data_IF_238876969118
#
_entry.id   IF_238876969118
#
_cell.length_a   1.000
_cell.length_b   1.000
_cell.length_c   1.000
_cell.angle_alpha   90.00
_cell.angle_beta   90.00
_cell.angle_gamma   90.00
#
_symmetry.space_group_name_H-M   'P 1'
#
loop_
_entity.id
_entity.type
_entity.pdbx_description
1 polymer ?
#
# COMPACT_ATOMS: atom_id res chain seq x y z
N UNK A 1 -6.49 29.76 19.47
CA UNK A 1 -6.44 28.40 19.85
C UNK A 1 -5.46 27.32 18.93
N UNK A 2 -4.62 27.04 19.41
CA UNK A 2 -4.09 25.84 18.41
C UNK A 2 -5.45 25.30 17.78
N UNK A 3 -5.27 24.37 16.60
CA UNK A 3 -6.02 24.05 15.59
C UNK A 3 -6.14 22.45 15.83
N UNK A 4 -7.21 21.66 16.56
CA UNK A 4 -7.11 20.33 17.18
C UNK A 4 -7.25 19.52 15.80
N UNK A 5 -6.24 18.78 15.69
CA UNK A 5 -5.97 18.20 14.23
C UNK A 5 -6.85 16.42 15.10
N UNK A 6 -7.72 16.02 13.69
CA UNK A 6 -8.53 14.58 13.96
C UNK A 6 -7.70 13.36 13.88
N UNK A 7 -7.11 13.10 12.88
CA UNK A 7 -6.48 11.79 11.84
C UNK A 7 -4.98 12.39 12.30
N UNK A 8 -4.24 12.97 12.82
CA UNK A 8 -3.16 12.82 13.50
C UNK A 8 -2.82 13.87 15.10
N UNK A 9 -1.91 12.96 15.61
CA UNK A 9 -1.26 13.44 16.67
C UNK A 9 0.41 14.15 16.88
N UNK A 10 0.56 15.00 17.81
CA UNK A 10 1.53 15.81 17.49
C UNK A 10 2.82 14.94 18.25
N UNK A 11 3.29 14.56 17.69
CA UNK A 11 5.01 14.04 17.90
C UNK A 11 5.89 14.62 16.90
N UNK A 12 7.35 14.10 16.68
CA UNK A 12 8.36 14.02 16.31
C UNK A 12 8.37 13.51 14.95
N UNK A 13 7.92 12.79 14.31
CA UNK A 13 7.73 12.33 13.01
C UNK A 13 7.20 13.66 11.87
N UNK A 14 5.85 13.58 11.97
CA UNK A 14 5.31 14.64 11.23
C UNK A 14 5.10 16.07 11.59
N UNK A 15 5.62 16.55 10.60
CA UNK A 15 5.92 18.44 11.05
C UNK A 15 4.33 19.17 11.38
N UNK A 16 4.07 20.26 11.45
CA UNK A 16 2.88 20.69 11.59
C UNK A 16 2.10 20.68 9.95
N UNK A 17 3.20 21.06 8.77
CA UNK A 17 2.44 21.20 7.97
C UNK A 17 2.08 19.94 7.29
N UNK A 18 2.97 19.04 7.17
CA UNK A 18 2.65 17.67 7.12
C UNK A 18 1.24 17.18 7.53
N UNK A 19 1.04 17.03 9.15
CA UNK A 19 0.22 17.19 9.53
C UNK A 19 -1.13 17.53 8.91
N UNK A 20 -1.26 18.99 9.00
CA UNK A 20 -2.21 19.95 8.10
C UNK A 20 -2.66 19.22 6.63
N UNK A 21 -1.32 19.03 6.17
CA UNK A 21 -1.71 18.18 4.78
C UNK A 21 -2.89 16.62 4.84
N UNK A 22 -2.50 16.37 6.00
CA UNK A 22 -2.40 15.05 5.99
C UNK A 22 -4.33 14.98 6.42
N UNK A 23 -4.54 16.06 7.51
CA UNK A 23 -5.67 16.40 8.22
C UNK A 23 -7.17 16.65 6.95
N UNK A 24 -6.75 17.33 5.75
CA UNK A 24 -6.69 17.73 4.80
C UNK A 24 -7.31 16.94 3.56
N UNK A 25 -5.76 16.21 3.03
CA UNK A 25 -5.87 14.77 1.87
C UNK A 25 -6.14 13.42 2.34
N UNK A 26 -5.78 13.17 3.70
CA UNK A 26 -5.99 11.96 4.09
C UNK A 26 -4.76 11.04 3.99
N UNK A 27 -3.90 11.44 3.17
CA UNK A 27 -2.79 11.20 3.06
C UNK A 27 -1.32 11.69 2.80
N UNK A 28 -0.22 11.65 3.23
CA UNK A 28 0.95 12.23 3.39
C UNK A 28 2.25 10.92 2.58
N UNK A 29 3.09 11.85 1.57
CA UNK A 29 4.38 11.41 0.96
C UNK A 29 5.62 12.05 1.74
N UNK A 30 6.71 10.91 2.58
CA UNK A 30 7.44 11.12 2.78
C UNK A 30 8.64 10.34 2.07
N UNK A 31 8.89 11.94 1.29
CA UNK A 31 10.13 11.16 0.32
C UNK A 31 11.90 10.84 1.58
N UNK A 32 12.05 9.54 0.75
CA UNK A 32 13.51 8.51 1.02
C UNK A 32 13.26 8.10 2.69
N UNK A 33 12.24 7.91 2.95
CA UNK A 33 11.67 7.34 4.13
C UNK A 33 12.58 6.32 4.87
N UNK A 34 12.64 5.16 3.84
CA UNK A 34 13.55 3.98 3.88
C UNK A 34 14.99 4.24 3.19
N UNK A 35 15.45 3.65 3.64
CA UNK A 35 17.08 3.22 3.14
C UNK A 35 17.13 2.59 1.79
N UNK A 36 18.06 3.18 0.92
CA UNK A 36 17.74 1.99 -0.18
C UNK A 36 18.31 0.95 -0.32
N UNK A 37 19.59 0.08 0.94
CA UNK A 37 20.37 -0.35 1.14
C UNK A 37 19.59 -1.50 2.05
N UNK A 38 18.79 -1.36 2.61
CA UNK A 38 17.57 -1.96 3.41
C UNK A 38 16.77 -2.39 2.15
N UNK A 39 16.30 -1.66 1.09
CA UNK A 39 15.67 -1.90 -0.01
C UNK A 39 15.62 -2.81 -0.76
N UNK A 40 17.51 -2.95 -0.86
CA UNK A 40 17.92 -3.85 -1.59
C UNK A 40 17.83 -5.13 -1.02
N UNK A 41 18.70 -5.56 0.35
CA UNK A 41 18.34 -6.55 0.96
C UNK A 41 16.73 -7.16 1.03
N UNK A 42 15.57 -6.41 0.96
CA UNK A 42 14.50 -6.70 1.01
C UNK A 42 13.94 -7.28 -0.28
N UNK A 43 14.76 -6.48 -1.86
CA UNK A 43 14.22 -7.09 -3.12
C UNK A 43 15.44 -8.56 -3.24
N UNK A 44 16.53 -8.55 -2.67
CA UNK A 44 17.24 -9.88 -3.15
C UNK A 44 16.56 -10.81 -2.15
N UNK A 45 16.22 -10.43 -0.99
CA UNK A 45 15.53 -11.74 -0.17
C UNK A 45 14.38 -12.26 -1.02
N UNK A 46 13.62 -11.56 -1.33
CA UNK A 46 12.30 -11.58 -2.32
C UNK A 46 12.73 -12.78 -3.66
N UNK A 47 13.71 -12.11 -4.38
CA UNK A 47 14.62 -13.04 -5.27
C UNK A 47 14.43 -14.40 -4.47
N UNK A 48 15.55 -14.59 -3.63
CA UNK A 48 15.87 -15.77 -3.01
C UNK A 48 15.01 -17.05 -2.79
N UNK A 49 13.88 -16.29 -2.25
CA UNK A 49 12.30 -17.15 -2.23
C UNK A 49 11.90 -17.64 -3.08
N UNK A 50 11.97 -16.58 -4.31
CA UNK A 50 10.89 -16.48 -5.70
C UNK A 50 11.65 -18.02 -6.18
N UNK A 51 13.16 -17.66 -6.21
CA UNK A 51 14.23 -19.05 -6.30
C UNK A 51 14.29 -20.07 -5.79
N UNK A 52 13.45 -20.42 -4.69
CA UNK A 52 13.35 -21.43 -3.80
C UNK A 52 14.24 -21.78 -3.24
N UNK A 53 16.02 -20.55 -3.33
CA UNK A 53 17.31 -21.05 -2.58
C UNK A 53 17.32 -21.16 -1.26
N UNK A 54 16.10 -19.77 -0.59
CA UNK A 54 15.79 -19.37 0.84
C UNK A 54 13.97 -20.06 0.65
N UNK A 55 13.79 -20.40 2.42
CA UNK A 55 12.48 -20.26 2.62
C UNK A 55 12.21 -19.42 2.77
N UNK A 56 10.49 -19.19 3.19
CA UNK A 56 9.95 -17.92 4.09
C UNK A 56 8.32 -18.47 4.96
N UNK A 57 8.50 -17.68 6.57
CA UNK A 57 7.22 -17.81 6.76
C UNK A 57 6.15 -17.02 5.99
N UNK A 58 6.24 -16.03 5.24
CA UNK A 58 5.42 -15.77 4.37
C UNK A 58 4.57 -16.78 3.82
N UNK A 59 3.73 -16.15 3.82
CA UNK A 59 2.38 -16.83 2.67
C UNK A 59 2.56 -16.14 1.42
N UNK A 60 3.21 -17.19 0.35
CA UNK A 60 3.26 -16.89 -0.96
C UNK A 60 1.98 -17.22 -2.11
N UNK A 61 1.89 -15.95 -1.99
CA UNK A 61 0.89 -15.63 -3.47
C UNK A 61 1.05 -15.79 -4.72
N UNK A 62 0.69 -16.59 -5.82
CA UNK A 62 1.06 -16.83 -7.20
C UNK A 62 -0.44 -16.75 -7.47
N UNK A 63 -0.14 -15.35 -8.78
CA UNK A 63 -0.97 -15.02 -10.17
C UNK A 63 -1.30 -16.22 -10.81
N UNK A 64 -2.74 -16.72 -10.65
CA UNK A 64 -3.31 -17.45 -11.27
C UNK A 64 -3.41 -17.47 -12.59
N UNK A 65 -3.63 -16.22 -13.05
CA UNK A 65 -3.23 -15.95 -14.97
C UNK A 65 -1.52 -16.37 -15.07
N UNK A 66 -0.76 -15.50 -14.52
CA UNK A 66 0.95 -15.92 -14.65
C UNK A 66 1.16 -17.49 -14.56
N UNK A 67 0.58 -17.92 -13.79
CA UNK A 67 0.53 -19.57 -13.90
C UNK A 67 0.26 -20.15 -14.55
N UNK A 68 -0.96 -20.36 -15.63
CA UNK A 68 -1.08 -20.46 -16.56
C UNK A 68 -0.47 -20.27 -17.86
N UNK A 69 0.49 -18.80 -17.68
CA UNK A 69 0.96 -18.79 -19.08
C UNK A 69 2.24 -19.27 -18.67
N UNK A 70 2.96 -19.89 -17.82
CA UNK A 70 3.95 -20.48 -17.66
C UNK A 70 5.13 -19.51 -17.72
N UNK A 71 5.01 -18.53 -17.42
CA UNK A 71 6.23 -17.44 -17.04
C UNK A 71 6.98 -17.58 -15.74
N UNK A 72 8.28 -17.01 -15.78
CA UNK A 72 9.30 -17.27 -14.88
C UNK A 72 8.57 -17.49 -13.53
N UNK A 73 8.99 -17.84 -12.53
CA UNK A 73 8.48 -18.50 -11.11
C UNK A 73 8.76 -17.47 -10.39
N UNK A 74 9.76 -16.03 -10.02
CA UNK A 74 9.52 -14.88 -9.96
C UNK A 74 8.36 -14.12 -10.43
N UNK A 75 8.02 -14.13 -11.57
CA UNK A 75 7.27 -13.12 -12.37
C UNK A 75 5.62 -14.08 -11.85
N UNK A 76 5.30 -15.12 -12.04
CA UNK A 76 4.41 -15.96 -11.05
C UNK A 76 3.99 -16.03 -9.52
N UNK A 77 5.00 -14.86 -8.71
CA UNK A 77 4.59 -14.78 -7.35
C UNK A 77 4.47 -13.01 -7.38
N UNK A 78 3.12 -13.07 -7.12
CA UNK A 78 2.19 -11.69 -7.18
C UNK A 78 2.99 -11.20 -5.38
N UNK A 79 2.59 -11.86 -4.49
CA UNK A 79 2.90 -11.05 -3.44
C UNK A 79 3.59 -12.05 -2.38
N UNK A 80 4.37 -11.49 -1.52
CA UNK A 80 4.30 -11.95 0.36
C UNK A 80 3.34 -12.02 0.63
N UNK A 81 2.79 -12.61 1.54
CA UNK A 81 1.58 -11.75 2.89
C UNK A 81 1.52 -12.18 3.82
N UNK A 82 1.67 -12.04 4.98
CA UNK A 82 1.41 -11.94 6.29
C UNK A 82 2.63 -12.56 6.78
N UNK A 83 3.83 -11.54 6.05
CA UNK A 83 5.57 -11.65 7.05
C UNK A 83 5.54 -11.01 8.74
N UNK A 84 4.84 -11.35 9.15
CA UNK A 84 4.89 -10.50 10.38
C UNK A 84 5.57 -11.59 11.15
N UNK A 85 5.89 -12.95 11.20
CA UNK A 85 6.49 -13.81 11.54
C UNK A 85 7.57 -14.28 10.53
N UNK A 86 8.08 -13.25 9.82
CA UNK A 86 9.56 -13.47 8.97
C UNK A 86 10.58 -12.62 9.31
N UNK A 87 10.91 -13.08 10.40
CA UNK A 87 12.18 -11.95 10.81
C UNK A 87 12.88 -11.22 9.85
N UNK A 88 13.05 -11.46 8.51
CA UNK A 88 13.92 -10.39 7.81
C UNK A 88 12.91 -9.70 7.46
N UNK A 89 11.65 -9.79 6.88
CA UNK A 89 11.02 -8.94 6.23
C UNK A 89 10.33 -8.29 7.31
N UNK A 90 10.13 -8.44 8.72
CA UNK A 90 9.36 -7.66 9.70
C UNK A 90 10.50 -6.71 10.31
N UNK A 91 11.46 -6.51 9.50
CA UNK A 91 12.62 -5.34 9.76
C UNK A 91 11.70 -4.01 9.07
N UNK A 92 11.12 -4.27 8.31
CA UNK A 92 9.94 -3.40 7.59
C UNK A 92 9.12 -2.71 8.62
N UNK A 93 8.32 -3.16 9.28
CA UNK A 93 7.39 -2.79 10.39
C UNK A 93 7.88 -2.27 11.59
N UNK A 94 9.18 -2.53 11.67
CA UNK A 94 9.73 -1.91 13.19
C UNK A 94 11.05 -0.60 12.81
N UNK A 95 10.76 -0.59 11.40
CA UNK A 95 12.38 0.69 11.09
C UNK A 95 12.03 2.14 12.03
N UNK A 96 12.79 2.06 12.86
CA UNK A 96 12.27 3.32 12.83
C UNK A 96 11.74 4.17 12.07
N UNK A 97 12.10 5.39 10.98
CA UNK A 97 12.10 5.98 10.54
C UNK A 97 10.15 6.42 9.84
N UNK A 98 9.96 4.73 9.90
CA UNK A 98 8.49 4.51 9.21
C UNK A 98 7.61 4.64 10.93
N UNK A 99 8.33 4.08 11.67
CA UNK A 99 7.56 3.91 13.24
C UNK A 99 7.12 5.35 13.88
N UNK A 100 8.21 6.15 13.73
CA UNK A 100 7.95 7.98 13.95
C UNK A 100 6.96 8.42 13.27
N UNK A 101 6.77 7.92 11.81
CA UNK A 101 5.99 8.61 10.92
C UNK A 101 4.20 7.63 11.14
N UNK A 102 4.53 6.75 11.70
CA UNK A 102 2.97 6.03 12.41
C UNK A 102 2.87 6.82 13.25
N UNK A 103 3.11 6.65 14.34
CA UNK A 103 3.20 7.22 15.61
C UNK A 103 2.77 8.65 15.69
N UNK A 104 2.73 9.59 14.48
CA UNK A 104 2.59 10.73 14.53
C UNK A 104 0.95 10.93 13.65
N UNK A 105 0.47 9.88 13.68
CA UNK A 105 -0.92 9.70 12.91
C UNK A 105 -1.68 9.14 14.01
N UNK A 106 -0.86 7.74 14.37
CA UNK A 106 -2.11 6.70 15.07
C UNK A 106 -1.82 6.40 16.51
N UNK A 107 -1.08 6.83 17.30
CA UNK A 107 -0.38 7.51 18.23
C UNK A 107 0.53 6.10 19.23
N UNK A 108 1.47 6.12 20.17
CA UNK A 108 2.68 5.39 20.56
C UNK A 108 2.48 3.79 20.58
N UNK A 109 1.31 3.48 20.50
CA UNK A 109 1.06 1.95 20.60
C UNK A 109 0.72 1.35 19.37
N UNK A 110 1.34 0.92 18.50
CA UNK A 110 1.67 0.48 17.19
C UNK A 110 1.73 -1.10 16.93
N UNK A 111 0.42 -1.66 16.66
CA UNK A 111 0.44 -2.95 16.21
C UNK A 111 0.24 -3.05 14.80
N UNK A 112 1.52 -3.77 13.86
CA UNK A 112 0.95 -4.36 12.65
C UNK A 112 0.18 -5.43 12.35
N UNK A 113 -1.15 -5.35 11.58
CA UNK A 113 -1.82 -6.12 11.32
C UNK A 113 -2.08 -6.90 9.72
N UNK A 114 -1.38 -6.65 8.73
CA UNK A 114 -1.46 -6.87 7.13
C UNK A 114 -0.18 -6.28 6.87
N UNK A 115 0.49 -7.53 6.15
CA UNK A 115 1.92 -6.86 5.53
C UNK A 115 1.83 -7.59 4.52
N UNK A 116 2.30 -7.00 3.14
CA UNK A 116 2.26 -7.58 1.92
C UNK A 116 3.44 -6.86 1.38
N UNK A 117 4.78 -7.59 0.60
CA UNK A 117 5.59 -7.45 -0.14
C UNK A 117 4.48 -7.70 -1.50
N UNK A 118 4.43 -6.55 -2.74
CA UNK A 118 3.58 -7.17 -3.58
C UNK A 118 4.91 -6.70 -4.90
N UNK A 119 4.76 -7.77 -5.87
CA UNK A 119 5.70 -8.09 -6.98
C UNK A 119 4.21 -8.00 -7.82
N UNK A 120 3.98 -7.08 -8.05
CA UNK A 120 3.30 -6.29 -9.34
C UNK A 120 3.48 -6.36 -10.78
N UNK A 121 3.36 -7.85 -11.52
CA UNK A 121 3.71 -8.15 -12.99
C UNK A 121 3.13 -7.08 -13.96
N UNK A 122 3.25 -7.24 -15.02
CA UNK A 122 2.96 -6.64 -16.61
C UNK A 122 1.61 -6.61 -16.33
N UNK A 123 0.71 -5.94 -16.34
CA UNK A 123 -1.50 -5.79 -16.80
C UNK A 123 -0.74 -6.84 -18.82
N UNK A 124 -0.96 -7.86 -18.69
CA UNK A 124 -1.44 -8.24 -19.99
C UNK A 124 -2.81 -7.88 -20.98
N UNK A 125 -4.07 -7.45 -19.79
CA UNK A 125 -4.98 -6.76 -20.15
C UNK A 125 -5.31 -5.31 -19.47
N UNK A 126 -4.35 -4.16 -20.34
CA UNK A 126 -4.92 -2.96 -19.27
C UNK A 126 -5.75 -2.27 -18.62
N UNK A 127 -6.99 -2.91 -20.12
CA UNK A 127 -8.40 -2.42 -19.79
C UNK A 127 -9.27 -2.70 -18.86
N UNK A 128 -8.80 -3.34 -18.38
CA UNK A 128 -9.52 -4.39 -17.29
C UNK A 128 -8.22 -4.48 -15.73
N UNK A 129 -8.89 -3.47 -15.35
CA UNK A 129 -8.59 -2.89 -14.03
C UNK A 129 -8.60 -3.99 -13.05
N UNK A 130 -7.53 -4.81 -12.62
CA UNK A 130 -7.37 -5.61 -11.52
C UNK A 130 -7.10 -5.03 -10.59
N UNK A 131 -7.40 -3.54 -9.73
CA UNK A 131 -7.25 -3.10 -8.76
C UNK A 131 -8.52 -2.04 -9.09
N UNK A 132 -9.64 -2.37 -8.87
CA UNK A 132 -10.53 -1.08 -8.77
C UNK A 132 -10.61 0.00 -7.42
N UNK A 133 -11.04 0.53 -7.62
CA UNK A 133 -11.02 2.39 -6.43
C UNK A 133 -11.86 1.20 -5.34
N UNK A 134 -11.33 1.10 -4.50
CA UNK A 134 -11.75 0.98 -3.50
C UNK A 134 -11.56 1.52 -2.12
N UNK A 135 -11.55 1.00 -0.91
CA UNK A 135 -11.41 1.26 0.92
C UNK A 135 -10.59 0.58 1.35
N UNK A 136 -9.13 0.45 2.05
CA UNK A 136 -8.94 -0.87 3.13
C UNK A 136 -10.23 -0.54 4.19
N UNK A 137 -10.36 0.02 4.75
CA UNK A 137 -11.61 -0.46 5.24
C UNK A 137 -12.30 -1.38 5.32
N UNK A 138 -12.92 -1.86 4.36
CA UNK A 138 -13.90 -2.63 3.77
C UNK A 138 -13.10 -4.55 4.13
N UNK A 139 -11.82 -4.50 4.12
CA UNK A 139 -11.33 -5.68 4.39
C UNK A 139 -10.74 -5.74 5.68
N UNK A 140 -10.65 -4.53 6.85
CA UNK A 140 -10.85 -4.56 7.91
C UNK A 140 -11.60 -4.43 9.22
N UNK A 141 -12.07 -5.15 9.87
CA UNK A 141 -12.74 -5.62 11.09
C UNK A 141 -12.35 -4.12 12.12
N UNK A 142 -11.45 -3.62 12.02
CA UNK A 142 -11.02 -3.37 13.45
C UNK A 142 -11.46 -1.55 13.31
N UNK A 143 -12.03 -1.09 14.50
CA UNK A 143 -12.13 0.36 15.27
C UNK A 143 -11.59 0.48 16.38
N UNK A 144 -11.16 2.23 16.57
CA UNK A 144 -11.61 3.33 15.60
C UNK A 144 -11.16 3.83 14.16
N UNK A 145 -11.44 3.99 13.41
CA UNK A 145 -10.57 4.25 11.61
C UNK A 145 -9.58 5.34 11.70
N UNK A 146 -10.03 5.96 12.89
CA UNK A 146 -8.51 6.83 12.68
C UNK A 146 -7.99 6.43 13.08
N UNK A 147 -7.32 5.03 13.78
CA UNK A 147 -6.24 4.77 14.44
C UNK A 147 -5.92 3.63 13.39
N UNK A 148 -6.18 3.78 12.38
CA UNK A 148 -5.72 2.98 12.02
C UNK A 148 -4.82 3.90 9.93
N UNK A 149 -3.60 3.10 9.91
CA UNK A 149 -3.17 3.99 8.87
C UNK A 149 -2.43 2.62 7.84
N UNK A 150 -2.44 2.84 6.26
CA UNK A 150 -2.00 2.33 5.36
C UNK A 150 -0.46 3.09 5.52
N UNK A 151 0.54 1.92 5.10
CA UNK A 151 2.18 2.84 4.75
C UNK A 151 2.50 1.59 3.47
N UNK A 152 2.79 2.38 2.31
CA UNK A 152 3.09 2.05 1.45
C UNK A 152 4.43 2.76 0.52
N UNK A 153 5.60 1.85 0.33
CA UNK A 153 6.75 2.16 0.29
C UNK A 153 7.50 1.70 -0.89
N UNK A 154 7.70 2.31 -2.09
CA UNK A 154 8.53 2.29 -3.29
C UNK A 154 9.47 1.59 -2.85
N UNK A 155 9.62 0.28 -3.85
CA UNK A 155 11.04 -0.41 -3.51
C UNK A 155 11.73 0.05 -4.86
N UNK A 156 10.86 0.46 -6.24
CA UNK A 156 11.76 0.63 -7.15
C UNK A 156 11.42 1.99 -7.56
N UNK A 157 11.43 3.15 -8.67
CA UNK A 157 10.87 4.34 -9.08
C UNK A 157 9.50 3.80 -9.48
N UNK A 158 8.49 4.25 -9.16
CA UNK A 158 7.14 4.20 -9.69
C UNK A 158 6.75 5.53 -10.07
N UNK A 159 5.83 5.18 -11.32
CA UNK A 159 5.28 6.20 -12.32
C UNK A 159 4.00 5.49 -12.89
N UNK A 160 3.43 6.04 -13.50
CA UNK A 160 1.87 5.98 -14.15
C UNK A 160 1.81 5.22 -15.21
N UNK A 161 2.84 4.77 -15.74
CA UNK A 161 3.09 3.90 -16.84
C UNK A 161 3.45 2.32 -16.06
N UNK A 162 4.02 2.46 -14.73
CA UNK A 162 4.51 1.15 -14.11
C UNK A 162 3.00 1.18 -13.16
N UNK A 163 1.84 1.86 -13.67
CA UNK A 163 0.79 1.52 -12.68
C UNK A 163 1.05 1.90 -11.04
N UNK A 164 1.41 3.27 -10.79
CA UNK A 164 1.32 3.94 -9.29
C UNK A 164 -0.28 3.98 -8.81
N UNK A 165 0.05 4.38 -7.13
CA UNK A 165 -1.38 4.56 -6.82
C UNK A 165 -2.43 5.78 -7.83
N UNK A 166 -3.31 5.81 -7.31
CA UNK A 166 -4.22 7.17 -7.81
C UNK A 166 -5.37 6.75 -6.63
N UNK A 167 -5.19 8.49 -5.85
CA UNK A 167 -6.23 8.98 -4.76
C UNK A 167 -7.23 9.98 -4.92
N UNK A 168 -7.68 10.02 -4.34
CA UNK A 168 -9.07 11.14 -4.10
C UNK A 168 -8.88 11.72 -2.91
N UNK A 169 -8.21 12.36 -3.16
CA UNK A 169 -7.88 13.43 -1.64
C UNK A 169 -8.68 13.94 -1.21
N UNK A 170 -9.23 14.09 0.36
CA UNK A 170 -10.12 14.45 1.29
C UNK A 170 -10.95 13.83 1.23
N UNK A 171 -11.41 12.45 0.42
CA UNK A 171 -12.69 11.06 0.35
C UNK A 171 -12.32 10.73 1.83
N UNK A 172 -11.34 10.84 2.75
CA UNK A 172 -11.23 10.13 3.72
C UNK A 172 -12.17 10.84 5.00
N UNK A 173 -11.97 12.06 4.85
CA UNK A 173 -13.01 13.09 6.09
C UNK A 173 -14.67 12.95 5.72
N UNK A 174 -15.20 12.22 4.89
CA UNK A 174 -16.32 11.55 4.33
C UNK A 174 -17.11 11.13 5.99
N UNK A 175 -16.02 9.66 6.24
CA UNK A 175 -16.34 9.17 7.21
C UNK A 175 -17.25 8.07 6.49
N UNK A 176 -17.60 7.95 5.12
CA UNK A 176 -18.22 6.78 4.38
C UNK A 176 -17.67 5.76 4.29
N UNK A 177 -17.46 4.19 4.43
CA UNK A 177 -17.60 3.16 3.99
C UNK A 177 -18.51 3.22 2.72
N UNK A 178 -17.91 3.06 1.31
CA UNK A 178 -18.80 3.25 0.20
C UNK A 178 -19.42 1.23 0.28
N UNK A 179 -20.11 0.53 -0.70
CA UNK A 179 -20.55 -0.41 -0.72
C UNK A 179 -19.45 -0.80 -1.80
N UNK A 180 -19.07 -2.07 -1.48
CA UNK A 180 -18.20 -2.85 -2.38
C UNK A 180 -18.57 -3.79 -2.83
N UNK A 181 -18.40 -4.08 -4.15
CA UNK A 181 -17.80 -5.65 -5.07
C UNK A 181 -17.47 -5.96 -5.86
N UNK A 182 -17.50 -7.10 -6.54
CA UNK A 182 -16.91 -7.70 -7.51
C UNK A 182 -17.27 -7.02 -8.77
N UNK A 183 -15.82 -6.06 -9.65
CA UNK A 183 -16.59 -5.11 -10.77
C UNK A 183 -16.57 -5.84 -11.53
N UNK A 184 -17.88 -5.44 -12.24
CA UNK A 184 -18.37 -6.39 -13.71
C UNK A 184 -17.76 -6.27 -14.45
N UNK A 185 -17.47 -7.03 -15.38
CA UNK A 185 -17.02 -7.06 -16.46
C UNK A 185 -15.06 -7.52 -16.21
N UNK A 186 -14.43 -7.29 -14.95
CA UNK A 186 -13.39 -7.94 -14.98
C UNK A 186 -13.36 -9.44 -14.68
N UNK A 187 -11.86 -9.91 -15.79
CA UNK A 187 -11.78 -11.12 -16.13
C UNK A 187 -11.59 -11.96 -14.45
N UNK A 188 -10.58 -11.26 -13.88
CA UNK A 188 -9.82 -11.75 -13.05
C UNK A 188 -9.82 -10.34 -11.71
N UNK A 189 -10.55 -10.05 -11.10
CA UNK A 189 -10.83 -9.38 -10.32
C UNK A 189 -9.87 -10.12 -8.95
N UNK A 190 -9.14 -9.32 -8.43
CA UNK A 190 -8.50 -9.58 -7.05
C UNK A 190 -8.79 -8.78 -5.60
N UNK A 191 -9.42 -7.82 -6.06
CA UNK A 191 -9.99 -6.64 -5.25
C UNK A 191 -11.24 -6.80 -5.32
N UNK A 192 -12.24 -6.29 -4.66
CA UNK A 192 -13.52 -5.48 -4.69
C UNK A 192 -13.49 -4.12 -4.80
N UNK A 193 -14.38 -3.64 -5.82
CA UNK A 193 -14.56 -1.96 -5.92
C UNK A 193 -15.30 -1.30 -5.77
N UNK A 194 -14.67 0.34 -4.93
CA UNK A 194 -16.83 0.48 -4.74
C UNK A 194 -17.73 0.91 -5.83
N UNK A 195 -18.81 0.70 -5.69
CA UNK A 195 -19.91 0.68 -6.82
C UNK A 195 -20.20 1.73 -7.77
N UNK A 196 -20.18 2.79 -6.48
CA UNK A 196 -20.85 3.95 -7.22
C UNK A 196 -19.14 5.15 -6.91
N UNK A 197 -18.52 5.39 -7.61
CA UNK A 197 -17.24 6.05 -7.24
C UNK A 197 -17.69 7.42 -7.72
N UNK A 198 -17.11 8.30 -6.36
CA UNK A 198 -17.96 9.54 -6.64
C UNK A 198 -16.81 10.60 -7.51
N UNK A 199 -17.78 10.21 -9.20
CA UNK A 199 -16.73 10.42 -10.85
C UNK A 199 -16.40 11.90 -10.35
N UNK A 200 -17.06 13.19 -9.75
CA UNK A 200 -16.90 14.27 -9.57
C UNK A 200 -15.46 14.84 -9.16
N UNK A 201 -14.48 13.96 -8.36
CA UNK A 201 -13.68 14.22 -7.67
C UNK A 201 -12.23 14.31 -8.60
N UNK A 202 -11.38 15.04 -8.27
CA UNK A 202 -9.99 14.94 -8.64
C UNK A 202 -9.18 14.05 -7.95
N UNK A 203 -8.89 12.95 -8.90
CA UNK A 203 -7.71 12.05 -8.86
C UNK A 203 -6.36 12.34 -9.22
N UNK A 204 -5.56 12.17 -7.70
CA UNK A 204 -3.79 12.43 -8.49
C UNK A 204 -3.28 10.96 -8.72
N UNK A 205 -2.35 11.22 -9.50
CA UNK A 205 -1.21 10.25 -9.51
C UNK A 205 -0.34 10.32 -8.29
N UNK A 206 -0.06 9.08 -7.70
CA UNK A 206 1.00 8.68 -6.63
C UNK A 206 2.41 8.64 -7.13
N UNK A 207 3.35 9.51 -7.91
CA UNK A 207 4.30 9.05 -8.11
C UNK A 207 5.52 8.98 -6.92
N UNK A 208 6.25 7.85 -7.08
CA UNK A 208 7.62 7.93 -6.25
C UNK A 208 8.43 7.27 -6.48
N UNK A 209 9.94 7.73 -5.46
CA UNK A 209 11.14 7.38 -5.96
C UNK A 209 11.13 6.40 -4.85
N UNK A 210 12.12 5.41 -5.45
CA UNK A 210 12.81 4.50 -4.37
C UNK A 210 12.71 4.63 -2.81
N UNK A 211 12.83 3.98 -1.89
CA UNK A 211 12.92 5.23 -0.70
C UNK A 211 11.40 6.00 -0.04
N UNK A 212 10.96 6.30 -1.16
CA UNK A 212 9.83 7.18 -0.81
C UNK A 212 8.63 6.14 -0.12
N UNK A 213 7.82 6.77 0.94
CA UNK A 213 6.96 6.01 1.52
C UNK A 213 5.35 7.29 1.24
N UNK A 214 4.26 6.95 1.12
CA UNK A 214 2.75 7.25 0.99
C UNK A 214 1.99 6.52 2.26
N UNK A 215 1.66 7.71 3.42
CA UNK A 215 0.81 7.17 4.27
C UNK A 215 -0.44 7.52 3.81
N UNK A 216 -1.88 6.86 4.10
CA UNK A 216 -2.98 7.19 3.86
C UNK A 216 -3.83 6.55 4.88
N UNK A 217 -5.48 7.35 4.79
CA UNK A 217 -6.14 6.93 5.97
C UNK A 217 -6.81 5.37 5.13
N UNK A 218 -7.66 4.69 5.97
CA UNK A 218 -7.82 3.34 5.30
C UNK A 218 -9.26 3.64 4.53
N UNK A 219 -9.88 5.06 4.67
CA UNK A 219 -11.38 5.51 4.32
C UNK A 219 -10.85 6.21 2.72
N UNK A 220 -9.83 6.44 3.01
CA UNK A 220 -9.31 7.51 1.29
C UNK A 220 -9.55 6.35 0.26
N UNK A 221 -10.52 6.80 -0.86
CA UNK A 221 -10.59 6.09 -1.81
C UNK A 221 -9.01 6.17 -2.99
N UNK A 222 -8.77 4.92 -3.56
CA UNK A 222 -7.50 4.80 -4.24
C UNK A 222 -7.82 3.49 -5.24
N UNK A 223 -6.63 3.36 -5.93
CA UNK A 223 -6.36 2.59 -6.77
C UNK A 223 -5.55 2.52 -7.15
N UNK A 224 -4.82 1.04 -7.62
CA UNK A 224 -3.37 0.79 -8.42
C UNK A 224 -4.00 0.97 -10.12
N UNK A 225 -3.37 1.61 -10.93
CA UNK A 225 -2.97 1.72 -12.45
C UNK A 225 -2.42 0.40 -13.11
N UNK A 226 -2.42 0.32 -14.36
CA UNK A 226 -1.92 -1.25 -15.11
C UNK A 226 -0.58 -0.76 -15.27
N UNK A 227 0.37 -1.84 -14.65
CA UNK A 227 1.69 -1.83 -15.00
C UNK A 227 2.16 -2.18 -16.29
N UNK A 228 2.32 -1.26 -17.31
CA UNK A 228 2.26 -1.69 -18.99
C UNK A 228 3.92 -1.91 -19.16
N UNK A 229 4.64 -1.62 -18.17
CA UNK A 229 6.29 -2.12 -18.16
C UNK A 229 6.16 -3.54 -18.70
N UNK A 230 7.60 -3.40 -19.22
CA UNK A 230 7.68 -5.26 -19.93
C UNK A 230 8.32 -6.10 -18.75
N UNK A 231 8.51 -5.05 -17.05
CA UNK A 231 9.18 -5.85 -15.75
C UNK A 231 8.26 -5.65 -14.57
N UNK A 232 8.10 -6.64 -13.74
CA UNK A 232 7.20 -6.85 -12.32
C UNK A 232 7.76 -5.21 -11.66
N UNK A 233 7.42 -5.23 -10.81
CA UNK A 233 7.57 -3.72 -9.95
C UNK A 233 7.41 -4.38 -8.75
N UNK A 234 8.52 -4.29 -7.90
CA UNK A 234 8.83 -4.87 -6.21
C UNK A 234 8.13 -3.41 -5.33
N UNK A 235 7.11 -3.83 -4.70
CA UNK A 235 6.40 -2.59 -3.98
C UNK A 235 6.23 -2.76 -2.36
N UNK A 236 6.10 -2.44 -1.28
CA UNK A 236 5.90 -2.54 -0.15
C UNK A 236 4.98 -2.20 0.90
N UNK A 237 3.49 -2.91 1.07
CA UNK A 237 2.70 -2.19 2.08
C UNK A 237 2.62 -3.05 3.03
N UNK A 238 2.36 -2.52 4.49
CA UNK A 238 2.14 -2.58 5.48
C UNK A 238 0.78 -1.92 6.28
N UNK A 239 -0.37 -2.25 6.68
CA UNK A 239 -1.49 -1.93 7.61
C UNK A 239 -1.06 -1.84 8.77
N UNK A 240 -0.97 -0.73 9.98
CA UNK A 240 -0.91 -0.86 10.96
C UNK A 240 -2.05 -0.26 11.79
N UNK A 241 -2.04 -0.42 13.07
CA UNK A 241 -3.34 -0.29 14.18
C UNK A 241 -2.78 0.57 14.86
N UNK A 242 -3.02 1.58 15.53
CA UNK A 242 -3.27 1.60 17.32
C UNK A 242 -3.98 1.14 17.96
N UNK A 243 -3.57 0.55 18.83
CA UNK A 243 -4.14 -0.05 20.55
C UNK A 243 -3.75 0.22 21.52
#
# INVERSE_FOLDING_TARGET
>A
MLKKFRYTVSNKGLSYKQRQFYEENGYVIIKNNFSHTLLDEFSEYFHEVCNGRIGTSSRIIKDPLLKKLGVKAEEAIFKLQDFHDDDFLFRYATYSPLVDIVESIIGPNIMAVNSMLINKPQDLYPDQSRYPVHQDLHYFPFRPVNSIVASWTAMEPIRKENGCLFIYPGTHSREQLYEHDYPMGSRTPLFHGVTDVPTEETKIDVMLDKGDTVFFHPLLLHASGPNLSEVSLLQSYIMVISH
#
